data_IF_656915115394
#
_entry.id   IF_656915115394
#
_cell.length_a   1.000
_cell.length_b   1.000
_cell.length_c   1.000
_cell.angle_alpha   90.00
_cell.angle_beta   90.00
_cell.angle_gamma   90.00
#
_symmetry.space_group_name_H-M   'P 1'
#
loop_
_entity.id
_entity.type
_entity.pdbx_description
1 polymer ?
#
# COMPACT_ATOMS: atom_id res chain seq x y z
N UNK A 1 -52.02 25.61 17.05
CA UNK A 1 -51.30 24.10 16.63
C UNK A 1 -50.28 25.31 15.89
N UNK A 2 -48.81 24.81 16.49
CA UNK A 2 -47.77 25.49 15.41
C UNK A 2 -46.83 24.30 15.03
N UNK A 3 -47.12 24.11 13.30
CA UNK A 3 -46.06 23.35 12.53
C UNK A 3 -44.73 23.43 12.58
N UNK A 4 -43.71 22.84 13.22
CA UNK A 4 -42.60 22.95 13.28
C UNK A 4 -42.26 22.27 11.82
N UNK A 5 -42.22 23.30 10.52
CA UNK A 5 -41.29 22.48 9.33
C UNK A 5 -39.64 22.20 10.05
N UNK A 6 -39.42 20.98 10.15
CA UNK A 6 -37.95 20.88 9.64
C UNK A 6 -37.45 21.21 8.50
N UNK A 7 -36.55 22.54 8.34
CA UNK A 7 -35.67 22.56 7.47
C UNK A 7 -34.62 21.78 7.35
N UNK A 8 -34.64 20.68 6.84
CA UNK A 8 -33.17 19.89 6.27
C UNK A 8 -32.41 20.47 5.12
N UNK A 9 -31.18 21.12 5.88
CA UNK A 9 -30.19 21.63 5.13
C UNK A 9 -29.46 21.12 3.70
N UNK A 10 -29.51 21.28 2.33
CA UNK A 10 -29.25 20.54 1.67
C UNK A 10 -27.68 20.47 2.03
N UNK A 11 -26.90 19.00 1.55
CA UNK A 11 -25.83 18.77 2.16
C UNK A 11 -25.07 19.20 0.87
N UNK A 12 -24.12 20.79 1.30
CA UNK A 12 -23.40 20.79 -0.39
C UNK A 12 -22.03 20.11 0.14
N UNK A 13 -22.76 18.74 -0.83
CA UNK A 13 -21.12 17.91 -0.97
C UNK A 13 -19.58 19.28 -1.41
N UNK A 14 -18.98 19.35 -0.93
CA UNK A 14 -17.90 20.10 -1.66
C UNK A 14 -17.23 19.75 -2.80
N UNK A 15 -16.29 20.40 -3.40
CA UNK A 15 -16.07 20.37 -4.67
C UNK A 15 -14.71 19.32 -4.59
N UNK A 16 -15.44 18.09 -5.50
CA UNK A 16 -14.27 17.02 -5.61
C UNK A 16 -13.07 17.53 -6.80
N UNK A 17 -11.86 17.36 -6.27
CA UNK A 17 -10.52 17.47 -6.95
C UNK A 17 -9.79 17.09 -6.55
N UNK A 18 -9.73 15.61 -8.16
CA UNK A 18 -8.90 14.65 -8.57
C UNK A 18 -7.39 14.94 -7.80
N UNK A 19 -7.07 13.75 -7.68
CA UNK A 19 -5.59 13.74 -7.42
C UNK A 19 -4.76 12.73 -7.44
N UNK A 20 -3.70 12.39 -7.82
CA UNK A 20 -2.82 11.23 -8.21
C UNK A 20 -1.35 11.38 -7.45
N UNK A 21 -1.00 10.60 -6.71
CA UNK A 21 0.37 10.54 -5.85
C UNK A 21 1.25 9.26 -6.54
N UNK A 22 1.81 8.81 -6.56
CA UNK A 22 3.06 7.84 -7.00
C UNK A 22 4.16 7.57 -5.84
N UNK A 23 5.06 6.38 -5.89
CA UNK A 23 6.35 6.56 -5.44
C UNK A 23 6.80 5.03 -6.06
N UNK A 24 7.55 5.73 -6.58
CA UNK A 24 8.43 3.85 -7.98
C UNK A 24 9.93 3.71 -6.92
N UNK A 25 9.93 2.62 -6.55
CA UNK A 25 11.53 2.30 -5.83
C UNK A 25 12.14 1.07 -6.69
N UNK A 26 13.58 1.84 -7.66
CA UNK A 26 14.63 0.89 -8.19
C UNK A 26 15.72 0.97 -7.64
N UNK A 27 16.76 0.06 -7.58
CA UNK A 27 18.18 0.66 -7.22
C UNK A 27 18.80 1.59 -6.69
N UNK A 28 18.12 3.05 -7.03
CA UNK A 28 18.67 4.62 -6.99
C UNK A 28 17.63 5.76 -6.43
N UNK A 29 16.60 4.75 -6.03
CA UNK A 29 15.25 5.68 -5.15
C UNK A 29 14.93 4.88 -3.97
N UNK A 30 15.50 5.37 -2.91
CA UNK A 30 15.62 4.80 -1.68
C UNK A 30 13.71 4.55 -1.02
N UNK A 31 13.43 3.02 -1.28
CA UNK A 31 12.49 2.70 -0.41
C UNK A 31 13.29 1.96 0.85
N UNK A 32 12.60 2.12 2.40
CA UNK A 32 13.67 1.02 3.11
C UNK A 32 12.48 0.79 4.13
N UNK A 33 12.57 -0.52 4.57
CA UNK A 33 11.39 -1.07 5.42
C UNK A 33 12.40 -1.71 6.81
N UNK A 34 11.90 -1.13 7.83
CA UNK A 34 12.74 -1.72 9.01
C UNK A 34 11.97 -3.30 9.09
N UNK A 35 12.86 -3.81 10.05
CA UNK A 35 12.82 -5.07 10.70
C UNK A 35 11.06 -5.32 11.16
N UNK A 36 10.71 -4.44 11.80
CA UNK A 36 9.48 -4.33 12.51
C UNK A 36 9.18 -4.90 13.76
N UNK A 37 8.04 -5.49 14.31
CA UNK A 37 7.92 -6.59 15.17
C UNK A 37 6.95 -7.36 14.60
N UNK A 38 7.49 -8.83 14.29
CA UNK A 38 7.10 -9.47 13.62
C UNK A 38 7.23 -11.15 14.59
N UNK A 39 6.00 -11.76 14.56
CA UNK A 39 5.76 -12.48 15.61
C UNK A 39 5.09 -13.86 14.87
N UNK A 40 5.61 -15.37 15.40
CA UNK A 40 4.84 -16.04 14.89
C UNK A 40 3.77 -15.98 14.87
N UNK A 41 2.10 -16.27 14.76
CA UNK A 41 1.32 -17.27 14.85
C UNK A 41 0.68 -17.27 15.75
N UNK A 42 1.11 -18.46 16.59
CA UNK A 42 1.30 -19.85 17.25
C UNK A 42 1.83 -20.63 16.44
N UNK A 43 1.08 -21.83 16.47
CA UNK A 43 1.53 -23.06 15.27
C UNK A 43 0.67 -22.81 13.96
N UNK A 44 0.09 -21.29 13.73
CA UNK A 44 -0.36 -21.55 12.57
C UNK A 44 -0.13 -21.49 10.96
N UNK A 45 1.27 -20.92 10.80
CA UNK A 45 2.36 -20.84 9.61
C UNK A 45 1.84 -19.60 9.55
N UNK A 46 2.04 -18.88 10.18
CA UNK A 46 1.64 -17.39 10.08
C UNK A 46 2.17 -16.54 10.80
N UNK A 47 2.82 -15.34 10.43
CA UNK A 47 3.35 -13.90 11.18
C UNK A 47 1.97 -12.89 11.23
N UNK A 48 2.18 -12.45 12.81
CA UNK A 48 1.87 -11.24 12.90
C UNK A 48 3.05 -10.07 12.61
N UNK A 49 2.61 -9.11 12.09
CA UNK A 49 3.42 -8.25 12.20
C UNK A 49 2.64 -6.82 12.71
N UNK A 50 3.87 -6.15 13.23
CA UNK A 50 3.19 -4.72 13.81
C UNK A 50 3.58 -3.96 13.76
N UNK A 51 3.34 -2.80 13.59
CA UNK A 51 4.11 -1.23 13.93
C UNK A 51 5.06 -1.05 12.61
N UNK A 52 5.03 -2.19 11.37
CA UNK A 52 6.75 -1.73 10.65
C UNK A 52 6.32 -0.83 9.84
N UNK A 53 7.21 -0.36 9.60
CA UNK A 53 7.59 1.18 8.58
C UNK A 53 8.17 0.72 7.23
N UNK A 54 7.71 1.41 6.08
CA UNK A 54 7.67 1.45 4.98
C UNK A 54 8.49 3.13 4.65
N UNK A 55 9.76 3.16 4.91
CA UNK A 55 9.93 5.05 3.99
C UNK A 55 9.80 4.78 2.46
N UNK A 56 9.67 5.93 1.89
CA UNK A 56 10.37 6.49 0.71
C UNK A 56 10.08 8.22 0.30
N UNK A 57 9.68 7.99 -1.35
CA UNK A 57 9.41 9.59 -1.77
C UNK A 57 8.05 9.34 -2.55
N UNK A 58 7.13 10.58 -2.44
CA UNK A 58 6.26 10.38 -3.26
C UNK A 58 6.66 11.77 -4.07
N UNK A 59 5.57 11.72 -5.69
CA UNK A 59 5.95 12.24 -6.87
C UNK A 59 4.06 12.58 -6.89
N UNK A 60 3.99 13.73 -7.48
CA UNK A 60 2.77 13.94 -7.49
C UNK A 60 1.86 15.26 -6.72
N UNK A 61 0.76 15.08 -6.67
CA UNK A 61 0.01 16.23 -5.58
C UNK A 61 0.71 15.70 -4.40
N UNK A 62 0.75 15.40 -4.03
CA UNK A 62 1.91 15.21 -2.61
C UNK A 62 3.13 14.53 -2.91
N UNK A 63 4.50 15.80 -3.11
CA UNK A 63 5.58 15.36 -3.28
C UNK A 63 6.06 15.19 -1.32
N UNK A 64 7.66 14.52 -1.80
CA UNK A 64 8.54 14.42 -0.75
C UNK A 64 8.69 13.20 0.13
N UNK A 65 8.91 13.06 1.20
CA UNK A 65 8.93 11.73 2.07
C UNK A 65 8.18 11.47 2.51
N UNK A 66 7.62 10.20 2.62
CA UNK A 66 6.42 9.39 3.21
C UNK A 66 6.95 8.45 4.55
N UNK A 67 6.19 7.90 5.14
CA UNK A 67 5.90 6.73 6.08
C UNK A 67 4.89 6.28 6.06
N UNK A 68 4.27 4.65 5.81
CA UNK A 68 3.75 4.16 6.03
C UNK A 68 3.81 3.19 7.19
N UNK A 69 3.36 3.34 8.09
CA UNK A 69 3.49 2.19 9.48
C UNK A 69 2.36 1.22 9.17
N UNK A 70 2.61 0.09 9.03
CA UNK A 70 1.39 -1.12 8.98
C UNK A 70 1.34 -2.21 9.44
N UNK A 71 -0.23 -3.16 10.14
CA UNK A 71 0.02 -4.24 10.74
C UNK A 71 -0.07 -4.82 9.95
N UNK A 72 -0.32 -6.46 9.42
CA UNK A 72 -0.89 -7.70 8.84
C UNK A 72 -0.28 -8.88 9.81
N UNK A 73 -1.56 -9.74 8.90
CA UNK A 73 -1.45 -11.10 9.33
C UNK A 73 -1.23 -12.06 8.20
N UNK A 74 -0.03 -12.48 7.68
CA UNK A 74 0.07 -13.26 6.75
C UNK A 74 0.48 -14.82 6.49
N UNK A 75 0.22 -15.49 5.72
CA UNK A 75 0.88 -16.79 5.94
C UNK A 75 2.11 -16.43 5.54
N UNK A 76 3.12 -17.23 6.13
CA UNK A 76 4.60 -17.98 5.70
C UNK A 76 5.20 -17.81 4.74
N UNK A 77 4.64 -18.37 3.68
CA UNK A 77 5.01 -19.23 2.24
C UNK A 77 4.22 -17.96 1.25
N UNK A 78 3.64 -17.35 1.24
CA UNK A 78 2.97 -16.08 0.60
C UNK A 78 2.78 -14.43 1.00
N UNK A 79 3.24 -14.23 1.87
CA UNK A 79 2.95 -12.97 2.78
C UNK A 79 1.61 -12.22 2.01
N UNK A 80 0.66 -12.65 1.97
CA UNK A 80 -0.67 -12.33 1.44
C UNK A 80 -2.09 -12.52 2.31
N UNK A 81 -2.15 -11.10 2.66
CA UNK A 81 -3.10 -10.71 3.67
C UNK A 81 -3.62 -9.19 3.62
N UNK A 82 -4.90 -9.32 4.41
CA UNK A 82 -5.00 -7.65 5.34
C UNK A 82 -4.06 -7.06 5.17
N UNK A 83 -3.90 -5.66 5.26
CA UNK A 83 -2.90 -4.79 5.51
C UNK A 83 -3.58 -3.43 6.11
N UNK A 84 -3.66 -3.25 7.32
CA UNK A 84 -4.50 -1.99 8.18
C UNK A 84 -2.63 -1.18 8.62
N UNK A 85 -3.07 -0.06 7.71
CA UNK A 85 -1.64 1.26 7.44
C UNK A 85 -2.40 2.39 7.69
N UNK A 86 -0.95 3.29 7.90
CA UNK A 86 -1.01 4.52 8.35
C UNK A 86 -0.26 5.13 7.68
N UNK A 87 -0.46 6.03 7.00
CA UNK A 87 0.56 7.00 5.82
C UNK A 87 0.59 8.51 6.22
N UNK A 88 2.18 8.87 6.42
CA UNK A 88 2.49 10.21 6.83
C UNK A 88 3.45 10.73 5.65
N UNK A 89 3.16 12.05 5.13
CA UNK A 89 3.72 12.65 4.09
C UNK A 89 3.70 14.14 4.34
N UNK A 90 4.36 15.10 4.72
CA UNK A 90 4.22 16.06 5.55
C UNK A 90 3.13 16.23 6.74
N UNK A 91 2.08 17.31 6.20
CA UNK A 91 0.73 17.89 6.51
C UNK A 91 0.20 16.69 6.76
N UNK A 92 0.22 15.86 5.42
CA UNK A 92 -1.31 14.74 5.22
C UNK A 92 -1.05 13.50 6.29
N UNK A 93 -1.48 13.25 6.40
CA UNK A 93 -2.30 11.62 7.38
C UNK A 93 -3.35 10.60 6.89
N UNK A 94 -2.98 9.98 6.74
CA UNK A 94 -4.04 9.20 6.27
C UNK A 94 -4.17 7.53 6.52
N UNK A 95 -5.48 6.85 7.01
CA UNK A 95 -5.79 5.46 6.96
C UNK A 95 -5.68 4.64 5.53
N UNK A 96 -4.82 3.47 5.84
CA UNK A 96 -4.83 2.43 4.17
C UNK A 96 -5.59 1.17 4.65
N UNK A 97 -6.10 1.07 4.02
CA UNK A 97 -6.32 -0.78 3.83
C UNK A 97 -6.44 -1.31 2.90
N UNK A 98 -5.69 -2.28 2.84
CA UNK A 98 -5.37 -2.84 1.85
C UNK A 98 -5.07 -4.56 1.98
N UNK A 99 -4.82 -5.13 0.92
CA UNK A 99 -4.66 -6.55 0.85
C UNK A 99 -3.40 -6.58 -0.71
N UNK A 100 -2.67 -7.86 0.14
CA UNK A 100 -1.19 -7.98 -0.54
C UNK A 100 -2.01 -9.63 -0.98
N UNK A 101 -1.73 -9.81 -2.39
CA UNK A 101 -1.32 -11.14 -2.66
C UNK A 101 -0.11 -11.45 -3.52
N UNK A 102 -0.02 -12.61 -3.75
CA UNK A 102 1.33 -13.04 -4.81
C UNK A 102 1.12 -12.89 -5.79
N UNK A 103 1.81 -12.38 -7.12
CA UNK A 103 1.33 -12.41 -8.58
C UNK A 103 2.57 -11.75 -9.24
N UNK A 104 2.45 -11.83 -10.47
CA UNK A 104 3.12 -11.22 -11.73
C UNK A 104 3.20 -9.86 -11.67
N UNK A 105 4.77 -9.21 -11.21
CA UNK A 105 5.11 -7.48 -11.17
C UNK A 105 4.97 -7.00 -12.27
N UNK A 106 5.04 -6.04 -13.39
CA UNK A 106 5.61 -5.55 -13.90
C UNK A 106 6.80 -5.41 -14.67
N UNK A 107 7.66 -6.00 -13.75
CA UNK A 107 9.13 -6.21 -14.03
C UNK A 107 9.44 -7.34 -15.22
N UNK A 108 10.06 -7.16 -16.22
CA UNK A 108 10.34 -8.45 -17.28
C UNK A 108 11.32 -9.10 -16.66
N UNK A 109 11.35 -10.45 -17.30
CA UNK A 109 12.23 -11.51 -17.23
C UNK A 109 11.97 -11.65 -18.19
N UNK A 110 13.76 -12.56 -18.33
CA UNK A 110 14.16 -13.77 -19.84
C UNK A 110 13.65 -14.92 -19.71
N UNK A 111 13.60 -15.94 -19.13
CA UNK A 111 13.66 -17.27 -19.20
C UNK A 111 12.31 -17.58 -17.97
N UNK A 112 11.33 -18.53 -18.21
CA UNK A 112 10.53 -18.93 -17.13
C UNK A 112 11.01 -19.88 -16.16
N UNK A 113 11.03 -19.82 -15.09
CA UNK A 113 11.58 -21.06 -14.67
C UNK A 113 10.08 -21.63 -13.48
N UNK A 114 9.12 -20.64 -13.40
CA UNK A 114 8.03 -21.01 -12.63
C UNK A 114 8.41 -20.36 -10.88
N UNK A 115 9.14 -19.96 -10.96
CA UNK A 115 9.53 -19.27 -9.18
C UNK A 115 10.40 -18.33 -9.40
N UNK A 116 11.31 -18.48 -10.25
CA UNK A 116 12.01 -16.53 -10.11
C UNK A 116 11.60 -15.88 -11.21
N UNK A 117 10.96 -16.19 -12.18
CA UNK A 117 10.11 -15.60 -13.53
C UNK A 117 8.98 -16.45 -14.20
N UNK A 118 7.87 -15.77 -13.98
CA UNK A 118 6.19 -16.54 -14.37
C UNK A 118 6.19 -16.18 -15.59
N UNK A 119 5.24 -16.84 -16.43
CA UNK A 119 5.28 -16.70 -17.77
C UNK A 119 3.76 -16.57 -17.85
N UNK A 120 3.12 -14.92 -18.07
CA UNK A 120 1.43 -15.22 -18.19
C UNK A 120 1.36 -15.29 -20.05
N UNK A 121 0.40 -14.60 -20.33
CA UNK A 121 -0.12 -14.35 -21.58
C UNK A 121 0.46 -12.90 -22.54
N UNK A 122 0.96 -12.18 -21.91
CA UNK A 122 1.75 -11.04 -22.48
C UNK A 122 2.77 -10.93 -22.13
N UNK A 123 3.70 -12.04 -21.51
CA UNK A 123 5.03 -11.84 -21.18
C UNK A 123 5.20 -12.56 -20.43
N UNK A 124 6.80 -12.52 -19.85
CA UNK A 124 7.62 -13.19 -18.23
C UNK A 124 7.79 -12.08 -17.60
N UNK A 125 7.29 -12.33 -16.59
CA UNK A 125 7.19 -10.91 -14.99
C UNK A 125 8.31 -12.18 -13.77
N UNK A 126 8.91 -10.87 -13.26
CA UNK A 126 9.43 -11.43 -11.78
C UNK A 126 7.63 -11.07 -10.36
N UNK A 127 7.96 -12.60 -10.10
CA UNK A 127 6.46 -12.81 -9.04
C UNK A 127 6.98 -11.35 -8.20
N UNK A 128 6.21 -10.97 -7.49
CA UNK A 128 6.49 -10.58 -5.71
C UNK A 128 4.46 -10.09 -5.41
N UNK A 129 4.11 -8.91 -4.32
CA UNK A 129 3.40 -8.86 -3.41
C UNK A 129 2.74 -8.16 -4.63
N UNK A 130 1.40 -8.15 -5.07
CA UNK A 130 0.60 -7.14 -5.56
C UNK A 130 -0.51 -6.69 -4.33
N UNK A 131 -0.07 -5.09 -4.14
CA UNK A 131 -1.44 -4.50 -3.31
C UNK A 131 -2.69 -4.00 -4.08
N UNK A 132 -3.38 -3.92 -3.50
CA UNK A 132 -4.78 -3.25 -3.46
C UNK A 132 -5.36 -2.88 -2.36
N UNK A 133 -6.06 -1.65 -2.75
CA UNK A 133 -6.77 -1.51 -1.29
C UNK A 133 -7.26 0.01 -1.62
N UNK A 134 -7.81 0.97 -0.24
CA UNK A 134 -8.26 2.24 -0.13
C UNK A 134 -7.66 2.87 0.83
N UNK A 135 -7.66 4.46 0.64
CA UNK A 135 -6.69 5.57 1.51
C UNK A 135 -7.94 6.52 2.10
N UNK A 136 -7.72 6.84 3.51
CA UNK A 136 -8.84 7.91 3.79
C UNK A 136 -8.17 8.90 4.41
N UNK A 137 -8.26 10.54 3.73
CA UNK A 137 -7.50 10.87 4.89
C UNK A 137 -7.48 11.43 6.30
N UNK A 138 -7.16 11.54 7.17
CA UNK A 138 -7.40 11.90 8.72
C UNK A 138 -6.98 13.62 8.95
N UNK A 139 -6.01 13.92 8.15
CA UNK A 139 -5.47 15.49 8.49
C UNK A 139 -4.78 15.82 6.86
N UNK A 140 -4.38 16.95 6.88
CA UNK A 140 -3.98 17.85 5.72
C UNK A 140 -4.67 17.84 4.91
N UNK A 141 -5.34 17.43 4.32
CA UNK A 141 -7.26 17.49 3.31
C UNK A 141 -7.95 16.30 3.65
N UNK A 142 -9.43 16.69 3.39
CA UNK A 142 -10.09 15.57 3.54
C UNK A 142 -10.34 14.95 1.78
N UNK A 143 -10.41 13.89 1.95
CA UNK A 143 -10.65 13.08 0.65
C UNK A 143 -10.05 11.74 0.90
N UNK A 144 -10.41 10.81 0.31
CA UNK A 144 -10.40 9.35 -0.21
C UNK A 144 -9.93 8.76 -1.59
N UNK A 145 -9.11 7.91 -1.54
CA UNK A 145 -8.43 7.29 -3.14
C UNK A 145 -8.54 5.67 -3.23
N UNK A 146 -7.98 4.89 -4.13
CA UNK A 146 -7.42 3.93 -4.13
C UNK A 146 -6.27 4.00 -4.65
N UNK A 147 -5.38 2.68 -3.64
CA UNK A 147 -4.57 2.23 -2.96
C UNK A 147 -4.26 0.92 -4.29
N UNK A 148 -2.76 1.17 -4.95
CA UNK A 148 -2.68 0.04 -5.87
C UNK A 148 -1.14 0.25 -6.17
N UNK A 149 -0.53 -0.77 -6.06
CA UNK A 149 0.90 -1.09 -6.03
C UNK A 149 1.35 -2.36 -6.18
N UNK A 150 2.90 -2.57 -6.33
CA UNK A 150 3.67 -3.86 -6.09
C UNK A 150 5.13 -3.79 -5.52
N UNK A 151 5.39 -4.87 -4.93
CA UNK A 151 6.97 -4.71 -4.77
C UNK A 151 7.35 -6.34 -4.83
N UNK A 152 8.68 -6.50 -5.15
CA UNK A 152 9.60 -7.51 -4.98
C UNK A 152 10.57 -7.35 -3.72
N UNK A 153 10.01 -8.50 -2.41
CA UNK A 153 11.03 -8.62 -1.38
C UNK A 153 11.50 -9.16 -1.73
N UNK A 154 13.11 -9.49 -0.76
CA UNK A 154 13.76 -10.39 -0.43
C UNK A 154 13.00 -10.70 1.08
N UNK A 155 13.35 -12.29 1.24
CA UNK A 155 12.83 -13.41 2.02
C UNK A 155 13.92 -13.91 3.03
N UNK A 156 14.25 -13.72 4.20
CA UNK A 156 14.98 -14.70 4.96
C UNK A 156 14.85 -16.03 5.13
N UNK A 157 15.33 -17.01 5.76
CA UNK A 157 15.15 -18.21 5.91
C UNK A 157 13.82 -18.70 6.59
N UNK A 158 13.19 -17.96 7.35
CA UNK A 158 12.07 -17.94 7.65
C UNK A 158 10.79 -17.20 7.22
N UNK A 159 11.04 -16.49 6.30
CA UNK A 159 10.09 -15.77 5.66
C UNK A 159 9.54 -14.52 5.79
N UNK A 160 10.23 -14.11 6.46
CA UNK A 160 10.10 -12.45 6.93
C UNK A 160 11.06 -11.66 5.68
N UNK A 161 10.25 -10.69 5.20
CA UNK A 161 10.44 -9.53 4.41
C UNK A 161 11.82 -9.00 4.86
N UNK A 162 13.03 -9.09 4.40
CA UNK A 162 14.51 -8.11 5.27
C UNK A 162 14.42 -6.33 4.33
N UNK A 163 14.07 -6.97 2.96
CA UNK A 163 14.02 -5.69 2.14
C UNK A 163 13.34 -5.54 1.06
N UNK A 164 12.76 -4.60 0.11
CA UNK A 164 12.44 -4.56 -1.07
C UNK A 164 13.57 -4.08 -2.48
N UNK A 165 13.49 -4.70 -3.33
CA UNK A 165 14.23 -4.41 -4.32
C UNK A 165 14.02 -3.35 -5.34
N UNK A 166 12.20 -3.76 -5.17
CA UNK A 166 11.61 -2.88 -6.42
C UNK A 166 10.55 -2.80 -5.84
N UNK A 167 9.18 -1.44 -6.75
CA UNK A 167 7.91 -1.64 -6.07
C UNK A 167 7.68 -0.11 -6.40
N UNK A 168 6.36 -0.41 -6.66
CA UNK A 168 5.31 0.66 -6.78
C UNK A 168 4.49 1.08 -6.09
N UNK A 169 4.13 2.09 -5.25
CA UNK A 169 2.88 2.54 -4.92
C UNK A 169 2.33 3.81 -5.94
N UNK A 170 0.94 3.76 -5.84
CA UNK A 170 0.14 4.47 -6.27
C UNK A 170 -0.91 4.44 -5.89
N UNK A 171 -1.44 5.87 -5.67
CA UNK A 171 -2.81 6.95 -4.70
C UNK A 171 -3.43 7.66 -6.03
N UNK A 172 -4.18 7.10 -6.22
CA UNK A 172 -5.58 8.06 -7.01
C UNK A 172 -7.03 8.32 -6.62
N UNK A 173 -7.09 9.20 -6.12
CA UNK A 173 -8.16 9.76 -5.51
C UNK A 173 -8.84 11.36 -5.84
N UNK A 174 -9.48 12.01 -4.76
CA UNK A 174 -10.28 13.11 -5.12
C UNK A 174 -10.53 14.00 -3.56
N UNK A 175 -9.94 14.58 -3.44
CA UNK A 175 -10.01 16.06 -2.12
C UNK A 175 -11.42 16.39 -2.01
N UNK A 176 -12.14 16.84 -1.47
CA UNK A 176 -13.32 17.48 -0.90
C UNK A 176 -12.53 18.70 -0.47
N UNK A 177 -13.01 19.72 -1.05
CA UNK A 177 -13.17 21.08 -1.06
C UNK A 177 -14.39 21.70 -0.73
#
# INVERSE_FOLDING_TARGET
MVTLAALSEPVVAGQQVPFIVSSTHAQNTPWSIDEGDVKPAGHSARFIVRDRHITGTFAGDISGGFTVTYDTNVPLATQSGPIHARMVAGVYEANMTMVSSVGPTPVPCEIPDGTTCLETPVGNFVPGLLLNGRMNFQSGAKGKGNVSGWLIALLDQEGHITSIVAGQLTIVGQWVQ
#
